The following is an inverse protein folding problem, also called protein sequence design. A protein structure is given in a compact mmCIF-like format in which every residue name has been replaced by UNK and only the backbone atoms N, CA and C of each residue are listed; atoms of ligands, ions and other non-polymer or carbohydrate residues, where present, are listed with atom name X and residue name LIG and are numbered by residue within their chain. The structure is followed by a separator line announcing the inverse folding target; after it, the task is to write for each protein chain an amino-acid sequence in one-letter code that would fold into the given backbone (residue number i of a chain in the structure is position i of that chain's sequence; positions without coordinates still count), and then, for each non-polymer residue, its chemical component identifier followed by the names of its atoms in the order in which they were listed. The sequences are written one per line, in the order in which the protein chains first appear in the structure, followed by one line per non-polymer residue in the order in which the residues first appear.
data_IF_652942762998
#
_entry.id   IF_652942762998
#
_cell.length_a   1.000
_cell.length_b   1.000
_cell.length_c   1.000
_cell.angle_alpha   90.00
_cell.angle_beta   90.00
_cell.angle_gamma   90.00
#
_symmetry.space_group_name_H-M   'P 1'
#
loop_
_entity.id
_entity.type
_entity.pdbx_description
1 polymer ?
#
# COMPACT_ATOMS: atom_id res chain seq x y z
N UNK A 1 0.58 -10.65 -5.00
CA UNK A 1 -0.18 -9.38 -5.31
C UNK A 1 -0.18 -8.68 -3.81
N UNK A 2 0.21 -7.62 -3.20
CA UNK A 2 -0.04 -7.31 -1.48
C UNK A 2 -1.00 -6.91 -1.33
N UNK A 3 -1.88 -7.31 -0.42
CA UNK A 3 -2.95 -6.26 0.51
C UNK A 3 -2.36 -5.58 1.82
N UNK A 4 -1.85 -4.04 1.35
CA UNK A 4 -1.98 -3.86 2.19
C UNK A 4 -2.47 -2.09 3.08
N UNK A 5 -2.64 -1.99 4.33
CA UNK A 5 -3.38 -0.98 5.28
C UNK A 5 -2.33 0.36 5.21
N UNK A 6 -2.97 1.56 4.90
CA UNK A 6 -2.21 2.45 5.54
C UNK A 6 -2.85 3.32 7.10
N UNK A 7 -2.00 3.13 7.75
CA UNK A 7 -1.97 3.51 9.57
C UNK A 7 -2.11 5.08 8.83
N UNK A 8 -3.23 6.02 9.00
CA UNK A 8 -3.45 7.60 9.01
C UNK A 8 -2.75 7.91 10.27
N UNK A 9 -2.70 7.29 11.78
CA UNK A 9 -2.63 7.91 12.87
C UNK A 9 -0.96 8.27 12.97
N UNK A 10 -0.55 6.87 12.18
CA UNK A 10 1.65 7.11 11.97
C UNK A 10 2.28 7.97 10.95
N UNK A 11 1.11 8.70 9.87
CA UNK A 11 1.52 9.38 9.51
C UNK A 11 0.66 10.77 8.85
N UNK A 12 0.87 12.06 8.91
CA UNK A 12 0.06 12.96 8.47
C UNK A 12 0.64 13.26 7.27
N UNK A 13 -1.04 13.12 5.87
CA UNK A 13 -0.07 12.94 4.57
C UNK A 13 -0.35 14.39 4.09
N UNK A 14 -0.35 15.82 4.98
CA UNK A 14 -0.76 16.99 4.65
C UNK A 14 -1.32 17.08 3.01
N UNK A 15 -2.18 16.33 2.99
CA UNK A 15 -3.17 16.68 1.50
C UNK A 15 -2.54 15.55 0.49
N UNK A 16 -1.85 15.06 0.56
CA UNK A 16 -1.08 13.66 -0.67
C UNK A 16 -2.02 12.85 -0.50
N UNK A 17 -1.90 12.36 -1.97
CA UNK A 17 -3.41 11.14 -1.48
C UNK A 17 -2.59 9.72 -1.38
N UNK A 18 -2.63 9.22 -0.61
CA UNK A 18 -2.62 7.66 -0.39
C UNK A 18 -1.51 6.72 -1.60
N UNK A 19 -2.36 7.27 -2.63
CA UNK A 19 -1.65 6.68 -3.90
C UNK A 19 -0.28 7.61 -4.30
N UNK A 20 -0.14 8.79 -4.42
CA UNK A 20 0.91 9.43 -4.52
C UNK A 20 2.04 9.04 -3.81
N UNK A 21 1.40 9.26 -2.65
CA UNK A 21 2.85 8.73 -1.66
C UNK A 21 2.79 7.29 -1.68
N UNK A 22 2.21 6.51 -1.76
CA UNK A 22 2.72 4.77 -2.38
C UNK A 22 3.70 4.47 -3.93
N UNK A 23 2.90 5.55 -4.95
CA UNK A 23 4.13 5.68 -5.94
C UNK A 23 5.42 6.21 -5.91
N UNK A 24 5.44 7.25 -5.03
CA UNK A 24 6.48 8.25 -4.53
C UNK A 24 7.41 6.92 -3.95
N UNK A 25 7.53 6.21 -3.23
CA UNK A 25 8.37 5.31 -2.35
C UNK A 25 8.26 3.88 -3.45
N UNK A 26 7.83 3.74 -4.72
CA UNK A 26 8.04 2.99 -5.51
C UNK A 26 7.41 1.82 -5.56
N UNK A 27 6.46 1.94 -4.60
CA UNK A 27 4.57 1.13 -4.74
C UNK A 27 3.92 0.87 -6.48
N UNK A 28 4.06 -0.33 -6.98
CA UNK A 28 3.36 -0.06 -8.48
C UNK A 28 2.05 -1.09 -8.51
N UNK A 29 1.14 -0.96 -9.26
CA UNK A 29 0.07 -1.23 -9.51
C UNK A 29 -0.85 -1.31 -8.61
N UNK A 30 -0.80 0.22 -7.83
CA UNK A 30 -1.90 0.21 -6.89
C UNK A 30 -3.43 0.41 -6.99
N UNK A 31 -4.27 -0.54 -6.17
CA UNK A 31 -5.57 -0.35 -6.31
C UNK A 31 -6.40 -0.46 -5.26
N UNK A 32 -6.98 1.14 -4.64
CA UNK A 32 -7.54 1.34 -3.94
C UNK A 32 -8.57 -0.12 -4.00
N UNK A 33 -9.33 -0.47 -2.07
CA UNK A 33 -10.24 -1.62 -2.34
C UNK A 33 -10.95 -0.54 -1.45
N UNK A 34 -9.94 0.40 0.11
CA UNK A 34 -11.07 1.31 0.19
C UNK A 34 -10.79 2.18 0.99
N UNK A 35 -11.23 3.28 2.08
CA UNK A 35 -10.39 4.33 2.53
C UNK A 35 -8.66 4.31 2.45
N UNK A 36 -8.42 3.43 3.47
CA UNK A 36 -6.95 3.13 3.81
C UNK A 36 -6.36 1.65 3.73
N UNK A 37 -7.19 0.79 2.24
CA UNK A 37 -6.62 -0.66 2.13
C UNK A 37 -6.78 -0.53 0.43
N UNK A 38 -5.48 -1.19 0.14
CA UNK A 38 -4.84 -0.85 -1.00
C UNK A 38 -4.84 -2.29 -1.59
N UNK A 39 -4.22 -2.85 -2.39
CA UNK A 39 -3.66 -4.00 -3.28
C UNK A 39 -2.63 -3.20 -4.19
N UNK A 40 -1.51 -3.85 -3.88
CA UNK A 40 -0.40 -3.63 -4.75
C UNK A 40 0.13 -4.78 -5.34
N UNK A 41 0.79 -4.35 -6.73
CA UNK A 41 1.49 -5.58 -7.73
C UNK A 41 3.05 -5.94 -7.12
N UNK A 42 3.38 -4.50 -6.82
CA UNK A 42 4.56 -4.67 -6.01
C UNK A 42 4.62 -3.84 -4.88
N UNK A 43 5.72 -4.08 -3.63
CA UNK A 43 6.00 -3.33 -2.69
C UNK A 43 7.54 -2.63 -2.81
N UNK A 44 7.28 -0.97 -2.81
CA UNK A 44 8.75 -0.03 -2.49
C UNK A 44 9.18 -0.28 -1.43
N UNK A 45 9.70 1.04 -1.03
CA UNK A 45 10.69 1.11 0.66
C UNK A 45 9.28 1.05 1.63
N UNK A 46 9.90 0.05 2.63
CA UNK A 46 9.20 -0.13 3.25
C UNK A 46 8.79 1.11 4.54
N UNK A 47 7.60 1.15 4.58
CA UNK A 47 7.03 2.61 5.33
C UNK A 47 6.62 2.38 6.81
N UNK A 48 6.70 3.08 7.71
CA UNK A 48 6.11 3.12 9.01
C UNK A 48 4.73 2.88 9.19
N UNK A 49 4.45 3.85 8.15
CA UNK A 49 2.64 3.67 8.10
C UNK A 49 1.87 2.66 7.09
N UNK A 50 2.84 1.52 6.59
CA UNK A 50 2.21 0.77 5.71
C UNK A 50 2.21 -0.72 6.32
N UNK A 51 1.21 -1.31 6.44
CA UNK A 51 1.06 -2.38 7.21
C UNK A 51 0.80 -3.54 6.07
N UNK A 52 1.57 -4.35 6.21
CA UNK A 52 1.40 -5.50 4.79
C UNK A 52 0.12 -6.73 5.84
N UNK A 53 -0.98 -6.80 4.90
CA UNK A 53 -1.68 -7.13 5.45
C UNK A 53 -1.70 -8.93 4.82
N UNK A 54 -1.32 -9.02 3.75
CA UNK A 54 -1.41 -10.35 3.46
C UNK A 54 -0.57 -10.54 1.71
N UNK A 55 -0.04 -11.33 1.63
CA UNK A 55 0.87 -11.91 0.14
C UNK A 55 -0.29 -12.40 -0.68
N UNK A 56 -0.72 -12.22 -1.89
CA UNK A 56 -1.47 -13.30 -2.33
C UNK A 56 -0.04 -14.00 -3.35
N UNK A 57 0.18 -14.94 -2.70
CA UNK A 57 1.35 -15.48 -3.43
C UNK A 57 0.20 -15.84 -4.57
N UNK A 58 0.96 -15.64 -5.58
CA UNK A 58 0.34 -16.49 -6.90
C UNK A 58 1.33 -18.09 -6.88
N UNK A 59 -0.43 -18.56 -5.86
CA UNK A 59 -0.24 -20.15 -6.10
C UNK A 59 -0.62 -20.64 -7.47
N UNK A 60 0.14 -21.04 -8.09
CA UNK A 60 0.32 -21.49 -9.44
C UNK A 60 -0.35 -22.88 -8.75
N UNK A 61 -1.24 -23.34 -8.58
CA UNK A 61 -2.01 -24.86 -8.88
C UNK A 61 -2.10 -24.83 -10.63
#
# INVERSE_FOLDING_TARGET
MYLIEIDTEKFDFQGISHEEYLEFFGYRGIRKEKENLYTVTQLGTILPAVKVLCQKDNEKF
#
